data_IF_069126615955
#
_entry.id   IF_069126615955
#
_cell.length_a   1.000
_cell.length_b   1.000
_cell.length_c   1.000
_cell.angle_alpha   90.00
_cell.angle_beta   90.00
_cell.angle_gamma   90.00
#
_symmetry.space_group_name_H-M   'P 1'
#
loop_
_entity.id
_entity.type
_entity.pdbx_description
1 polymer ?
#
# COMPACT_ATOMS: atom_id res chain seq x y z
N UNK A 1 0.14 -0.35 8.01
CA UNK A 1 -0.31 -0.80 9.27
C UNK A 1 0.47 -1.91 10.35
N UNK A 2 0.43 -2.39 11.06
CA UNK A 2 0.34 -3.55 11.96
C UNK A 2 -0.09 -3.49 13.52
N UNK A 3 -0.52 -4.59 13.68
CA UNK A 3 -0.52 -5.10 14.94
C UNK A 3 0.68 -5.65 15.38
N UNK A 4 1.07 -5.23 16.67
CA UNK A 4 2.49 -5.36 17.60
C UNK A 4 2.03 -6.05 18.90
N UNK A 5 2.76 -7.36 19.21
CA UNK A 5 2.53 -8.27 20.56
C UNK A 5 3.31 -7.32 21.72
N UNK A 6 2.33 -6.70 22.47
CA UNK A 6 2.27 -6.37 23.84
C UNK A 6 3.40 -7.14 25.01
N UNK A 7 3.48 -8.53 24.59
CA UNK A 7 3.72 -8.93 25.58
C UNK A 7 4.13 -10.50 24.95
N UNK A 8 4.97 -11.53 25.26
CA UNK A 8 5.34 -12.98 25.40
C UNK A 8 3.96 -13.25 24.84
N UNK A 9 3.23 -14.08 23.82
CA UNK A 9 2.29 -14.78 23.61
C UNK A 9 2.43 -15.92 22.79
N UNK A 10 1.49 -16.85 22.45
CA UNK A 10 1.30 -18.27 21.55
C UNK A 10 0.13 -17.56 21.50
N UNK A 11 -0.66 -18.09 19.49
CA UNK A 11 -1.90 -17.99 19.27
C UNK A 11 -1.66 -19.48 18.47
N UNK A 12 -3.08 -19.83 19.01
CA UNK A 12 -3.26 -21.58 18.69
C UNK A 12 -4.31 -20.87 16.89
N UNK A 13 -4.00 -21.42 16.52
CA UNK A 13 -5.06 -20.92 14.95
C UNK A 13 -4.78 -22.13 14.26
N UNK A 14 -5.87 -22.88 13.71
CA UNK A 14 -6.08 -24.08 12.95
C UNK A 14 -5.74 -25.38 13.10
N UNK A 15 -4.80 -25.24 14.60
CA UNK A 15 -4.18 -26.65 14.57
C UNK A 15 -2.54 -26.39 15.27
N UNK A 16 -2.47 -25.29 14.45
CA UNK A 16 -0.75 -24.72 14.57
C UNK A 16 -0.28 -23.83 15.56
N UNK A 17 0.62 -23.72 16.15
CA UNK A 17 1.00 -22.66 17.76
C UNK A 17 1.89 -21.48 16.58
N UNK A 18 1.39 -20.39 16.76
CA UNK A 18 2.02 -18.96 16.80
C UNK A 18 2.73 -18.20 17.65
N UNK A 19 4.10 -18.20 17.40
CA UNK A 19 4.66 -17.54 18.72
C UNK A 19 5.49 -16.33 18.52
N UNK A 20 4.64 -15.02 19.01
CA UNK A 20 5.09 -13.95 19.00
C UNK A 20 5.92 -13.30 20.68
N UNK A 21 7.15 -12.98 20.44
CA UNK A 21 8.01 -11.89 21.28
C UNK A 21 6.90 -10.56 21.59
N UNK A 22 7.28 -10.13 22.78
CA UNK A 22 7.11 -8.53 22.98
C UNK A 22 7.92 -7.67 22.03
N UNK A 23 6.83 -6.74 20.94
CA UNK A 23 7.44 -6.10 20.30
C UNK A 23 7.33 -6.70 18.45
N UNK A 24 7.19 -7.91 18.80
CA UNK A 24 6.99 -8.42 17.38
C UNK A 24 5.74 -7.67 16.45
N UNK A 25 6.15 -7.39 15.57
CA UNK A 25 5.41 -6.67 14.58
C UNK A 25 4.93 -7.67 13.76
N UNK A 26 3.17 -7.70 13.51
CA UNK A 26 2.68 -8.52 12.18
C UNK A 26 2.39 -7.57 11.21
N UNK A 27 2.76 -7.61 9.84
CA UNK A 27 2.17 -6.19 8.91
C UNK A 27 0.87 -6.66 8.46
N UNK A 28 0.10 -6.12 8.98
CA UNK A 28 -1.78 -6.68 8.32
C UNK A 28 -1.97 -6.22 6.82
N UNK A 29 -1.14 -4.68 6.59
CA UNK A 29 -1.36 -4.26 5.42
C UNK A 29 0.09 -3.19 4.87
N UNK A 30 -0.13 -2.72 3.71
CA UNK A 30 0.78 -1.28 3.26
C UNK A 30 -0.47 -1.00 2.17
N UNK A 31 -0.09 0.19 2.99
CA UNK A 31 -0.88 1.86 1.98
C UNK A 31 0.22 2.27 1.36
N UNK A 32 0.52 1.59 -0.02
CA UNK A 32 1.99 2.59 -0.58
C UNK A 32 1.28 3.76 -1.64
N UNK A 33 2.14 4.84 -1.21
CA UNK A 33 1.67 6.49 -1.59
C UNK A 33 2.74 6.58 -3.38
N UNK A 34 2.04 7.04 -4.26
CA UNK A 34 2.42 7.19 -5.17
C UNK A 34 3.03 8.78 -5.56
N UNK A 35 4.30 9.31 -5.68
CA UNK A 35 4.75 10.46 -6.53
C UNK A 35 3.94 10.49 -7.87
N UNK A 36 3.65 11.69 -8.49
CA UNK A 36 3.32 11.56 -9.40
C UNK A 36 3.98 10.87 -10.63
N UNK A 37 4.97 11.02 -10.61
CA UNK A 37 6.01 10.33 -11.97
C UNK A 37 5.88 8.95 -11.34
N UNK A 38 6.24 8.93 -10.28
CA UNK A 38 6.13 6.81 -10.16
C UNK A 38 4.44 6.33 -10.45
N UNK A 39 2.86 7.47 -10.60
CA UNK A 39 1.81 7.04 -11.07
C UNK A 39 2.21 6.81 -12.56
N UNK A 40 3.01 7.94 -13.08
CA UNK A 40 3.34 8.31 -14.53
C UNK A 40 3.81 6.74 -15.34
N UNK A 41 4.98 6.26 -14.68
CA UNK A 41 5.56 5.32 -14.75
C UNK A 41 4.81 4.15 -14.69
N UNK A 42 3.79 3.61 -13.58
CA UNK A 42 3.09 2.65 -13.40
C UNK A 42 2.06 2.80 -14.48
N UNK A 43 1.59 3.51 -14.75
CA UNK A 43 0.51 3.76 -15.82
C UNK A 43 1.10 3.35 -17.36
N UNK A 44 1.97 3.99 -17.60
CA UNK A 44 3.03 3.90 -18.72
C UNK A 44 3.14 2.34 -18.67
N UNK A 45 3.62 1.62 -18.25
CA UNK A 45 4.06 0.20 -18.03
C UNK A 45 3.05 -0.96 -17.82
N UNK A 46 1.59 -0.42 -17.40
CA UNK A 46 0.69 -1.22 -18.05
C UNK A 46 -0.08 -0.41 -19.13
N UNK A 47 0.64 0.01 -20.57
CA UNK A 47 0.06 0.37 -21.65
C UNK A 47 -1.06 1.79 -21.84
N UNK A 48 -1.20 2.36 -20.84
CA UNK A 48 -2.18 3.75 -20.26
C UNK A 48 -0.90 5.09 -20.40
N UNK A 49 -1.45 5.91 -21.17
CA UNK A 49 -0.85 7.45 -20.25
C UNK A 49 -1.80 8.02 -19.51
N UNK A 50 -1.32 9.15 -19.33
CA UNK A 50 -2.73 9.75 -18.35
C UNK A 50 -2.53 11.15 -18.93
N UNK A 51 -4.19 11.51 -19.22
CA UNK A 51 -4.52 12.71 -19.89
C UNK A 51 -4.45 13.60 -18.95
N UNK A 52 -5.28 13.57 -18.11
CA UNK A 52 -5.69 14.48 -17.04
C UNK A 52 -5.28 14.24 -15.38
N UNK A 53 -4.70 14.94 -14.41
CA UNK A 53 -4.54 14.91 -13.37
C UNK A 53 -5.08 16.29 -12.69
N UNK A 54 -5.91 15.34 -11.72
CA UNK A 54 -6.49 16.55 -10.47
C UNK A 54 -5.55 15.93 -9.33
N UNK A 55 -5.35 17.20 -8.58
CA UNK A 55 -5.11 16.82 -7.49
C UNK A 55 -5.61 17.98 -6.45
N UNK A 56 -5.79 17.77 -4.90
CA UNK A 56 -6.65 18.30 -3.59
C UNK A 56 -5.29 20.08 -3.60
N UNK A 57 -5.71 21.16 -3.29
CA UNK A 57 -4.64 21.94 -3.20
C UNK A 57 -3.48 22.14 -1.96
N UNK A 58 -3.52 20.44 -1.42
CA UNK A 58 -2.29 20.37 -0.60
C UNK A 58 -1.55 19.41 -1.33
N UNK A 59 -1.84 18.63 -2.32
CA UNK A 59 -1.02 18.09 -2.85
C UNK A 59 -1.14 16.34 -2.90
N UNK A 60 -1.97 16.18 -1.75
CA UNK A 60 -1.94 14.74 -0.80
C UNK A 60 -2.72 13.83 -1.42
N UNK A 61 -3.47 14.30 -2.35
CA UNK A 61 -4.57 12.93 -3.40
C UNK A 61 -4.58 13.09 -4.30
N UNK A 62 -4.63 12.33 -5.30
CA UNK A 62 -4.96 12.65 -7.00
C UNK A 62 -5.46 11.63 -7.84
N UNK A 63 -6.20 12.17 -8.67
CA UNK A 63 -6.99 11.44 -9.46
C UNK A 63 -6.32 11.78 -10.87
N UNK A 64 -6.55 10.18 -11.53
CA UNK A 64 -5.72 10.13 -12.75
C UNK A 64 -6.76 10.37 -13.73
N UNK A 65 -7.05 10.74 -14.91
CA UNK A 65 -7.92 10.35 -16.21
C UNK A 65 -7.02 9.74 -17.25
N UNK A 66 -7.06 8.02 -17.52
CA UNK A 66 -6.12 7.34 -18.27
C UNK A 66 -6.89 7.11 -19.61
N UNK A 67 -6.03 7.31 -20.64
CA UNK A 67 -6.07 6.89 -21.77
C UNK A 67 -5.06 5.75 -22.36
N UNK A 68 -5.75 4.83 -23.03
CA UNK A 68 -4.83 4.14 -23.97
C UNK A 68 -4.05 4.84 -24.34
N UNK A 69 -2.33 3.87 -24.66
CA UNK A 69 -1.23 4.18 -24.64
C UNK A 69 -1.41 4.80 -26.83
N UNK A 70 -1.97 3.84 -26.84
CA UNK A 70 -1.73 3.73 -28.70
C UNK A 70 -0.22 3.74 -29.09
#
# INVERSE_FOLDING_TARGET
>A
MALVSTQDQTVHLGGEAWFFRQGDAWITEHSVKYSPDAAAALAAQAGWRIQRRWTDPHQQIALHLLLPAN
#
